data_IF_758817040396
#
_entry.id   IF_758817040396
#
_cell.length_a   1.000
_cell.length_b   1.000
_cell.length_c   1.000
_cell.angle_alpha   90.00
_cell.angle_beta   90.00
_cell.angle_gamma   90.00
#
_symmetry.space_group_name_H-M   'P 1'
#
loop_
_entity.id
_entity.type
_entity.pdbx_description
1 polymer ?
#
# COMPACT_ATOMS: atom_id res chain seq x y z
N UNK A 1 -15.76 13.18 -2.96
CA UNK A 1 -14.16 13.70 -3.71
C UNK A 1 -14.08 15.24 -3.20
N UNK A 2 -12.65 15.28 -2.40
CA UNK A 2 -12.30 16.77 -2.65
C UNK A 2 -11.60 17.25 -3.98
N UNK A 3 -11.11 18.37 -4.66
CA UNK A 3 -10.02 18.99 -5.90
C UNK A 3 -9.01 18.27 -5.02
N UNK A 4 -8.13 17.07 -5.98
CA UNK A 4 -7.11 16.64 -5.67
C UNK A 4 -7.00 15.36 -5.21
N UNK A 5 -8.19 14.94 -5.37
CA UNK A 5 -8.46 13.53 -4.65
C UNK A 5 -7.91 12.71 -6.00
N UNK A 6 -6.88 11.41 -5.94
CA UNK A 6 -6.44 10.84 -7.03
C UNK A 6 -6.69 9.58 -6.76
N UNK A 7 -8.06 8.75 -6.21
CA UNK A 7 -8.84 7.67 -6.11
C UNK A 7 -8.10 6.79 -7.39
N UNK A 8 -7.21 5.59 -6.69
CA UNK A 8 -6.88 4.09 -7.77
C UNK A 8 -7.50 3.51 -6.60
N UNK A 9 -7.96 2.05 -7.77
CA UNK A 9 -8.63 0.92 -7.24
C UNK A 9 -7.57 -0.07 -7.68
N UNK A 10 -7.31 -1.20 -7.11
CA UNK A 10 -6.37 -2.53 -7.59
C UNK A 10 -6.99 -3.63 -6.55
N UNK A 11 -6.48 -4.44 -7.59
CA UNK A 11 -7.80 -5.86 -7.62
C UNK A 11 -6.10 -6.98 -7.98
N UNK A 12 -5.93 -7.89 -7.50
CA UNK A 12 -4.86 -9.07 -7.75
C UNK A 12 -4.34 -9.59 -6.58
N UNK A 13 -3.24 -10.34 -6.38
CA UNK A 13 -3.22 -11.37 -5.22
C UNK A 13 -1.61 -10.77 -5.14
N UNK A 14 -1.57 -11.04 -3.80
CA UNK A 14 -0.13 -10.52 -2.62
C UNK A 14 0.82 -11.66 -2.99
N UNK A 15 2.42 -11.60 -3.50
CA UNK A 15 3.16 -12.34 -4.06
C UNK A 15 3.56 -12.80 -2.84
N UNK A 16 4.02 -12.19 -1.84
CA UNK A 16 4.42 -12.55 -0.20
C UNK A 16 3.86 -11.53 0.42
N UNK A 17 4.55 -11.96 1.97
CA UNK A 17 4.15 -11.13 3.24
C UNK A 17 4.05 -10.02 2.68
N UNK A 18 3.42 -9.26 3.44
CA UNK A 18 3.76 -7.42 3.66
C UNK A 18 5.04 -7.44 4.82
N UNK A 19 5.67 -6.46 4.60
CA UNK A 19 6.64 -6.06 5.77
C UNK A 19 5.98 -4.64 6.02
N UNK A 20 6.30 -4.79 8.04
CA UNK A 20 5.68 -3.99 8.40
C UNK A 20 6.99 -2.96 8.68
N UNK A 21 7.06 -1.62 8.61
CA UNK A 21 8.07 -1.09 9.21
C UNK A 21 7.56 0.37 10.14
N UNK A 22 8.42 1.17 10.54
CA UNK A 22 8.40 1.94 11.25
C UNK A 22 8.91 3.34 11.24
N UNK A 23 8.57 4.59 11.05
CA UNK A 23 9.10 5.70 10.43
C UNK A 23 10.15 6.09 12.14
N UNK A 24 11.30 6.94 11.52
CA UNK A 24 11.69 7.41 12.71
C UNK A 24 10.58 8.44 13.79
N UNK A 25 9.70 8.67 13.31
CA UNK A 25 8.44 9.39 14.15
C UNK A 25 7.53 8.57 14.59
N UNK A 26 7.76 7.31 14.65
CA UNK A 26 6.94 6.04 15.07
C UNK A 26 5.60 5.72 14.14
N UNK A 27 5.51 6.42 12.89
CA UNK A 27 4.32 6.37 12.45
C UNK A 27 4.61 4.84 11.53
N UNK A 28 3.97 3.52 11.30
CA UNK A 28 3.75 2.25 10.69
C UNK A 28 3.23 2.77 9.47
N UNK A 29 4.31 1.54 8.34
CA UNK A 29 4.24 1.78 7.17
C UNK A 29 4.32 0.46 6.71
N UNK A 30 3.53 -0.14 5.77
CA UNK A 30 3.54 -1.46 5.06
C UNK A 30 3.61 -1.06 3.58
N UNK A 31 4.87 -2.04 3.42
CA UNK A 31 4.91 -2.22 1.71
C UNK A 31 4.43 -3.69 1.48
N UNK A 32 4.04 -3.52 0.48
CA UNK A 32 3.38 -5.31 -0.50
C UNK A 32 3.44 -4.81 -1.83
N UNK A 33 3.51 -6.47 -2.57
CA UNK A 33 3.39 -6.41 -4.07
C UNK A 33 2.27 -7.62 -4.57
N UNK A 34 1.89 -6.46 -5.10
CA UNK A 34 0.64 -7.27 -5.77
C UNK A 34 0.94 -7.42 -7.43
N UNK A 35 0.49 -8.47 -8.01
CA UNK A 35 0.68 -9.74 -9.37
C UNK A 35 -0.98 -8.98 -9.78
N UNK A 36 -0.76 -8.25 -10.60
CA UNK A 36 -2.72 -8.68 -11.41
C UNK A 36 -2.52 -9.42 -12.86
N UNK A 37 -3.53 -9.88 -12.80
CA UNK A 37 -4.09 -11.03 -14.07
C UNK A 37 -5.32 -10.77 -14.29
#
# INVERSE_FOLDING_TARGET
MAAGDTTITMIGNLVDDPELRFTPSGAAVAKFRVAST
#
